data_IF_564037286466
#
_entry.id   IF_564037286466
#
_cell.length_a   1.000
_cell.length_b   1.000
_cell.length_c   1.000
_cell.angle_alpha   90.00
_cell.angle_beta   90.00
_cell.angle_gamma   90.00
#
_symmetry.space_group_name_H-M   'P 1'
#
loop_
_entity.id
_entity.type
_entity.pdbx_description
1 polymer ?
#
# COMPACT_ATOMS: atom_id res chain seq x y z
N UNK A 1 7.63 -2.71 -16.12
CA UNK A 1 6.66 -3.95 -16.11
C UNK A 1 6.38 -4.83 -17.94
N UNK A 2 5.42 -3.67 -18.66
CA UNK A 2 5.63 -4.25 -20.41
C UNK A 2 6.41 -3.81 -20.79
N UNK A 3 7.41 -3.29 -20.70
CA UNK A 3 8.65 -2.98 -21.60
C UNK A 3 9.64 -3.98 -21.88
N UNK A 4 9.54 -4.63 -20.96
CA UNK A 4 11.33 -5.79 -21.14
C UNK A 4 10.13 -6.94 -21.62
N UNK A 5 8.84 -7.26 -22.06
CA UNK A 5 8.18 -8.21 -22.90
C UNK A 5 7.74 -7.34 -24.18
N UNK A 6 7.67 -6.56 -24.22
CA UNK A 6 7.26 -5.60 -25.92
C UNK A 6 8.00 -6.17 -26.58
N UNK A 7 9.85 -6.01 -26.37
CA UNK A 7 10.65 -5.91 -27.55
C UNK A 7 10.64 -7.81 -28.02
N UNK A 8 10.03 -8.52 -27.22
CA UNK A 8 10.25 -9.99 -27.83
C UNK A 8 9.15 -10.92 -28.00
N UNK A 9 8.29 -9.60 -28.25
CA UNK A 9 6.65 -10.49 -28.51
C UNK A 9 6.19 -9.64 -29.51
N UNK A 10 5.46 -10.75 -30.45
CA UNK A 10 4.73 -9.73 -31.90
C UNK A 10 3.55 -9.13 -31.83
N UNK A 11 3.22 -9.01 -30.58
CA UNK A 11 2.14 -8.16 -30.11
C UNK A 11 2.48 -7.49 -28.75
N UNK A 12 2.59 -6.57 -28.12
CA UNK A 12 2.52 -5.49 -26.96
C UNK A 12 1.16 -6.18 -25.82
N UNK A 13 1.80 -6.53 -24.52
CA UNK A 13 0.94 -6.57 -23.93
C UNK A 13 0.17 -5.60 -23.05
N UNK A 14 -1.39 -5.61 -23.24
CA UNK A 14 -2.32 -4.86 -22.88
C UNK A 14 -2.77 -5.06 -21.41
N UNK A 15 -2.97 -3.83 -20.56
CA UNK A 15 -3.59 -4.04 -19.19
C UNK A 15 -4.66 -4.94 -19.70
N UNK A 16 -5.51 -4.58 -20.11
CA UNK A 16 -7.38 -4.13 -20.84
C UNK A 16 -7.07 -6.04 -20.79
N UNK A 17 -6.72 -6.60 -21.23
CA UNK A 17 -6.27 -8.01 -22.02
C UNK A 17 -5.84 -9.14 -20.73
N UNK A 18 -5.61 -8.48 -19.14
CA UNK A 18 -4.75 -8.95 -18.23
C UNK A 18 -5.77 -8.75 -16.96
N UNK A 19 -5.45 -10.33 -16.04
CA UNK A 19 -6.08 -10.03 -14.97
C UNK A 19 -4.80 -10.13 -13.97
N UNK A 20 -4.73 -8.97 -12.47
CA UNK A 20 -3.73 -8.95 -11.51
C UNK A 20 -4.44 -9.77 -10.29
N UNK A 21 -3.61 -11.05 -9.83
CA UNK A 21 -4.07 -11.21 -8.65
C UNK A 21 -3.67 -10.50 -7.59
N UNK A 22 -3.54 -10.95 -6.20
CA UNK A 22 -3.41 -10.06 -5.05
C UNK A 22 -2.17 -10.29 -5.21
N UNK A 23 -1.78 -9.18 -4.27
CA UNK A 23 -0.16 -9.20 -4.33
C UNK A 23 0.24 -10.16 -3.61
N UNK A 24 1.57 -10.46 -2.85
CA UNK A 24 1.93 -11.49 -2.05
C UNK A 24 3.35 -11.01 -2.05
N UNK A 25 3.17 -10.57 0.08
CA UNK A 25 4.58 -10.56 0.31
C UNK A 25 5.55 -11.69 0.62
N UNK A 26 6.96 -11.47 0.23
CA UNK A 26 7.87 -12.08 -0.17
C UNK A 26 9.40 -12.13 0.49
N UNK A 27 10.00 -12.84 1.34
CA UNK A 27 10.95 -12.72 1.38
C UNK A 27 12.42 -13.27 1.21
N UNK A 28 13.55 -13.20 1.48
CA UNK A 28 14.98 -13.46 0.50
C UNK A 28 14.98 -12.79 -0.19
N UNK A 29 14.36 -11.98 -1.51
CA UNK A 29 14.43 -10.82 -2.11
C UNK A 29 15.84 -9.85 -1.93
N UNK A 30 16.22 -9.10 -2.58
CA UNK A 30 17.31 -8.12 -1.89
C UNK A 30 16.22 -6.62 -1.67
N UNK A 31 16.07 -6.57 -3.52
CA UNK A 31 15.27 -5.22 -3.17
C UNK A 31 13.32 -5.79 -3.17
N UNK A 32 13.07 -6.57 -4.05
CA UNK A 32 11.23 -7.15 -3.70
C UNK A 32 10.99 -7.90 -2.98
N UNK A 33 9.96 -7.19 -2.52
CA UNK A 33 9.35 -7.34 -1.20
C UNK A 33 7.89 -7.79 -1.51
N UNK A 34 7.65 -7.96 -2.94
CA UNK A 34 6.08 -8.59 -3.02
C UNK A 34 6.04 -9.23 -4.41
N UNK A 35 5.26 -10.04 -4.86
CA UNK A 35 5.17 -10.99 -6.44
C UNK A 35 3.66 -10.67 -5.96
N UNK A 36 3.17 -10.73 -7.49
CA UNK A 36 1.79 -10.83 -7.79
C UNK A 36 1.91 -11.69 -9.18
N UNK A 37 0.70 -12.10 -9.56
CA UNK A 37 0.57 -13.49 -10.69
C UNK A 37 -0.08 -12.34 -11.60
N UNK A 38 0.23 -12.19 -12.96
CA UNK A 38 -0.33 -11.57 -14.39
C UNK A 38 -1.10 -13.06 -14.47
N UNK A 39 -1.96 -13.04 -14.93
CA UNK A 39 -2.81 -13.57 -16.42
C UNK A 39 -3.92 -13.70 -17.22
N UNK A 40 -3.50 -14.21 -18.43
CA UNK A 40 -4.01 -13.39 -19.42
C UNK A 40 -5.60 -14.01 -19.50
N UNK A 41 -6.45 -12.46 -19.98
CA UNK A 41 -8.12 -12.79 -20.14
C UNK A 41 -8.07 -13.51 -21.24
N UNK A 42 -9.08 -14.77 -20.95
CA UNK A 42 -9.24 -16.20 -22.19
C UNK A 42 -9.74 -15.70 -24.08
N UNK A 43 -10.29 -13.99 -24.01
CA UNK A 43 -10.06 -14.56 -25.44
C UNK A 43 -9.43 -12.95 -26.16
N UNK A 44 -8.30 -13.09 -25.31
CA UNK A 44 -6.64 -12.19 -26.23
C UNK A 44 -5.99 -12.97 -26.97
N UNK A 45 -4.73 -12.97 -26.94
CA UNK A 45 -3.50 -13.44 -28.03
C UNK A 45 -2.76 -13.71 -26.96
N UNK A 46 -2.90 -13.84 -25.67
CA UNK A 46 -2.00 -14.40 -24.51
C UNK A 46 -2.70 -15.34 -23.71
N UNK A 47 -2.26 -16.21 -23.30
CA UNK A 47 -2.18 -17.79 -22.70
C UNK A 47 -1.53 -17.90 -21.40
N UNK A 48 -2.32 -17.98 -20.71
CA UNK A 48 -1.45 -18.25 -19.57
C UNK A 48 -0.85 -17.52 -18.34
N UNK A 49 -0.09 -17.15 -17.57
CA UNK A 49 -0.03 -16.82 -16.17
C UNK A 49 1.54 -16.59 -15.84
N UNK A 50 2.28 -15.13 -15.34
CA UNK A 50 3.12 -15.14 -15.54
C UNK A 50 3.55 -14.46 -13.67
N UNK A 51 4.45 -15.12 -12.84
CA UNK A 51 4.67 -14.12 -11.72
C UNK A 51 5.54 -13.39 -11.62
N UNK A 52 5.57 -12.03 -11.34
CA UNK A 52 6.27 -10.83 -11.14
C UNK A 52 6.54 -10.86 -9.75
N UNK A 53 7.75 -10.20 -9.68
CA UNK A 53 8.18 -9.66 -8.53
C UNK A 53 8.40 -8.11 -8.30
N UNK A 54 8.14 -7.68 -7.26
CA UNK A 54 8.25 -5.59 -6.95
C UNK A 54 8.76 -5.27 -5.62
N UNK A 55 8.85 -3.91 -5.64
CA UNK A 55 8.70 -3.34 -3.96
C UNK A 55 7.56 -2.85 -4.09
N UNK A 56 6.99 -2.94 -3.24
CA UNK A 56 5.63 -1.83 -2.45
C UNK A 56 6.89 -1.03 -1.65
N UNK A 57 6.18 0.09 -1.08
CA UNK A 57 6.71 0.81 -0.06
C UNK A 57 6.03 0.35 1.43
N UNK A 58 7.15 0.00 2.41
CA UNK A 58 7.14 -0.36 3.40
C UNK A 58 7.18 0.13 4.21
N UNK A 59 5.95 1.00 4.80
CA UNK A 59 5.98 1.96 5.88
C UNK A 59 6.68 1.51 7.26
N UNK A 60 6.54 0.10 7.49
CA UNK A 60 6.87 -0.52 8.75
C UNK A 60 8.35 -0.35 8.68
N UNK A 61 8.91 -0.69 7.48
CA UNK A 61 10.53 -0.58 7.63
C UNK A 61 11.32 0.77 7.36
N UNK A 62 10.66 1.46 6.71
CA UNK A 62 11.25 2.85 6.17
C UNK A 62 10.69 3.79 7.59
N UNK A 63 9.78 3.69 8.13
CA UNK A 63 10.38 4.65 9.15
C UNK A 63 11.36 4.34 10.59
N UNK A 64 11.90 3.43 10.31
CA UNK A 64 12.97 2.79 11.01
C UNK A 64 12.62 2.85 12.59
N UNK A 65 11.18 2.52 13.07
CA UNK A 65 10.55 3.09 14.29
C UNK A 65 10.15 4.46 14.70
N UNK A 66 10.12 5.39 13.71
CA UNK A 66 10.13 6.74 14.02
C UNK A 66 8.31 6.80 13.59
N UNK A 67 7.32 7.55 14.34
CA UNK A 67 6.02 7.29 14.47
C UNK A 67 5.79 8.84 14.08
N UNK A 68 4.25 9.28 12.90
CA UNK A 68 4.20 10.15 13.03
C UNK A 68 3.97 10.53 13.65
N UNK A 69 3.52 12.18 14.06
CA UNK A 69 2.78 13.18 14.87
C UNK A 69 1.54 14.06 14.46
N UNK A 70 0.55 13.56 14.96
CA UNK A 70 -0.77 13.75 14.31
C UNK A 70 -1.55 15.23 15.53
N UNK A 71 -1.86 16.01 15.39
CA UNK A 71 -2.79 16.80 16.10
C UNK A 71 -4.36 16.93 15.43
N UNK A 72 -5.31 16.61 16.41
CA UNK A 72 -6.79 16.47 15.71
C UNK A 72 -7.55 16.44 16.23
N UNK A 73 -9.02 16.31 16.23
CA UNK A 73 -9.64 16.61 17.23
C UNK A 73 -10.07 15.18 18.07
N UNK A 74 -10.90 15.32 19.59
CA UNK A 74 -10.75 14.30 20.13
C UNK A 74 -10.77 13.09 20.10
N UNK A 75 -11.95 12.26 19.09
CA UNK A 75 -12.34 10.80 18.12
C UNK A 75 -11.21 11.16 16.93
N UNK A 76 -10.20 10.38 17.17
CA UNK A 76 -9.44 9.95 15.41
C UNK A 76 -10.20 9.57 14.51
N UNK A 77 -10.03 9.86 13.50
CA UNK A 77 -10.67 8.86 12.27
C UNK A 77 -9.49 8.44 11.55
N UNK A 78 -9.62 7.60 10.27
CA UNK A 78 -8.43 6.90 9.82
C UNK A 78 -8.65 7.82 8.78
N UNK A 79 -9.55 9.10 8.31
CA UNK A 79 -9.50 9.56 6.93
C UNK A 79 -8.34 10.74 7.23
N UNK A 80 -8.63 11.77 8.69
CA UNK A 80 -8.15 12.23 9.27
C UNK A 80 -6.33 12.15 9.77
N UNK A 81 -5.82 11.16 10.15
CA UNK A 81 -4.83 10.93 10.19
C UNK A 81 -4.29 10.38 8.92
N UNK A 82 -5.25 9.81 7.95
CA UNK A 82 -4.31 9.50 6.60
C UNK A 82 -4.00 11.20 6.38
N UNK A 83 -4.85 11.83 6.07
CA UNK A 83 -4.68 13.22 4.96
C UNK A 83 -3.42 13.53 5.90
N UNK A 84 -3.08 14.27 7.24
CA UNK A 84 -2.24 14.31 8.23
C UNK A 84 -0.49 13.87 7.35
N UNK A 85 -0.96 12.47 7.29
CA UNK A 85 0.31 11.46 6.97
C UNK A 85 0.54 12.14 5.43
N UNK A 86 -0.38 11.67 4.75
CA UNK A 86 0.16 12.28 3.31
C UNK A 86 0.35 13.58 3.33
N UNK A 87 0.39 14.67 3.71
CA UNK A 87 0.87 15.87 3.59
C UNK A 87 2.17 16.00 4.38
N UNK A 88 2.91 15.21 5.34
CA UNK A 88 3.60 15.21 6.00
C UNK A 88 4.90 14.48 4.88
N UNK A 89 4.39 13.47 4.21
CA UNK A 89 5.68 12.41 3.73
C UNK A 89 5.32 12.55 2.13
N UNK A 90 4.09 13.64 1.46
CA UNK A 90 3.69 13.97 0.41
C UNK A 90 3.63 12.65 -0.70
N UNK A 91 3.06 11.53 -0.13
CA UNK A 91 2.46 10.12 -0.58
C UNK A 91 1.37 10.30 -1.08
N UNK A 92 0.55 10.11 -2.08
CA UNK A 92 -0.34 10.06 -2.28
C UNK A 92 -1.20 9.03 -1.83
N UNK A 93 -1.40 8.91 -0.52
CA UNK A 93 -2.00 7.90 0.42
C UNK A 93 -3.98 8.30 0.07
N UNK A 94 -4.11 7.24 0.04
CA UNK A 94 -6.47 7.32 0.11
C UNK A 94 -7.14 6.81 0.77
N UNK A 95 -7.80 6.55 1.60
CA UNK A 95 -8.51 5.74 1.82
C UNK A 95 -8.93 4.17 1.57
N UNK A 96 -8.49 4.13 0.10
CA UNK A 96 -9.16 2.65 -0.19
C UNK A 96 -7.35 1.98 -0.27
N UNK A 97 -6.23 2.51 0.38
CA UNK A 97 -5.55 1.96 0.29
C UNK A 97 -5.21 1.25 1.40
N UNK A 98 -6.17 1.30 2.44
CA UNK A 98 -6.25 0.85 4.10
C UNK A 98 -7.23 0.69 4.12
N UNK A 99 -6.71 -0.51 5.70
CA UNK A 99 -8.25 -0.94 6.57
C UNK A 99 -8.76 0.36 7.39
N UNK A 100 -10.04 0.74 7.49
CA UNK A 100 -10.63 1.81 8.22
C UNK A 100 -10.67 0.93 8.95
N UNK A 101 -10.61 1.43 10.84
CA UNK A 101 -10.86 0.76 11.65
C UNK A 101 -11.67 2.24 12.45
N UNK A 102 -12.47 1.87 13.79
CA UNK A 102 -13.01 2.63 14.77
C UNK A 102 -11.69 2.75 16.07
N UNK A 103 -11.38 4.04 16.36
CA UNK A 103 -10.54 4.28 17.47
C UNK A 103 -11.06 5.01 18.42
N UNK A 104 -10.90 4.82 19.49
CA UNK A 104 -11.28 5.03 21.01
C UNK A 104 -11.17 6.86 20.91
N UNK A 105 -11.79 7.58 21.55
CA UNK A 105 -11.74 8.72 21.79
C UNK A 105 -10.22 9.01 22.97
N UNK A 106 -9.50 10.13 22.45
CA UNK A 106 -8.02 10.80 22.98
C UNK A 106 -8.57 11.98 24.24
N UNK A 107 -8.22 11.29 25.03
CA UNK A 107 -8.59 13.22 26.42
C UNK A 107 -7.74 14.26 25.44
N UNK A 108 -8.37 15.18 25.44
CA UNK A 108 -7.66 16.42 25.30
C UNK A 108 -6.47 16.63 25.47
N UNK A 109 -5.58 16.49 24.88
CA UNK A 109 -4.17 17.24 25.35
C UNK A 109 -3.03 15.67 25.80
N UNK A 110 -3.79 14.49 25.48
CA UNK A 110 -2.83 13.24 25.98
C UNK A 110 -2.22 12.80 24.02
N UNK A 111 -1.71 11.98 24.65
CA UNK A 111 -0.88 11.51 23.08
C UNK A 111 -1.16 10.13 23.72
N UNK A 112 -1.98 8.83 21.95
CA UNK A 112 -2.21 8.31 22.29
C UNK A 112 -1.50 7.32 21.03
N UNK A 113 -0.58 6.30 20.71
CA UNK A 113 -0.46 5.36 19.61
C UNK A 113 -1.34 4.90 18.91
N UNK A 114 -1.33 4.57 17.94
CA UNK A 114 -2.33 4.24 16.79
C UNK A 114 -1.90 3.84 15.70
N UNK A 115 -2.29 2.80 15.27
CA UNK A 115 -1.74 2.17 13.49
C UNK A 115 -2.66 2.23 12.54
N UNK A 116 -2.39 2.24 11.94
CA UNK A 116 -3.10 2.05 10.25
C UNK A 116 -2.72 0.92 9.77
N UNK A 117 -3.16 0.25 8.86
CA UNK A 117 -3.07 -0.87 8.41
C UNK A 117 -3.50 -1.47 6.76
N UNK A 118 -2.59 -1.02 5.62
CA UNK A 118 -2.43 -0.98 4.51
C UNK A 118 -3.60 -2.28 4.33
N UNK A 119 -4.51 -2.53 3.35
CA UNK A 119 -4.83 -3.63 2.89
C UNK A 119 -3.64 -4.80 2.18
N UNK A 120 -4.04 -6.40 2.23
CA UNK A 120 -2.61 -6.69 1.99
C UNK A 120 -3.17 -6.92 0.06
N UNK A 121 -4.02 -6.21 -0.41
CA UNK A 121 -4.62 -6.05 -2.16
C UNK A 121 -3.84 -4.75 -2.51
N UNK A 122 -3.09 -3.99 -1.55
CA UNK A 122 -2.55 -3.12 -2.51
C UNK A 122 -1.48 -3.19 -2.64
N UNK A 123 -1.53 -2.41 -4.15
CA UNK A 123 -0.35 -2.45 -4.97
C UNK A 123 1.09 -1.55 -4.51
N UNK A 124 0.92 -0.85 -3.92
CA UNK A 124 1.77 0.24 -3.60
C UNK A 124 2.45 0.11 -2.40
N UNK A 125 1.65 0.18 -1.22
CA UNK A 125 2.37 0.09 0.21
C UNK A 125 1.98 -1.04 0.99
N UNK A 126 2.87 -1.31 1.58
CA UNK A 126 2.34 -2.66 2.72
C UNK A 126 3.11 -2.23 3.71
N UNK A 127 2.59 -2.37 4.88
CA UNK A 127 3.19 -2.65 6.67
C UNK A 127 2.17 -2.10 7.09
N UNK A 128 2.73 -0.83 8.14
CA UNK A 128 1.89 -0.78 9.06
C UNK A 128 2.16 1.48 9.37
N UNK A 129 1.81 2.09 9.72
CA UNK A 129 1.93 3.69 9.80
C UNK A 129 1.01 3.58 11.21
N UNK A 130 2.49 4.30 12.27
CA UNK A 130 2.21 4.12 13.71
C UNK A 130 2.38 5.54 13.66
N UNK A 131 1.44 6.20 14.84
CA UNK A 131 0.79 7.67 14.54
C UNK A 131 0.39 7.75 15.98
N UNK A 132 1.77 8.87 16.32
CA UNK A 132 1.38 9.52 17.63
C UNK A 132 0.40 10.43 17.79
N UNK A 133 -0.78 10.26 18.06
CA UNK A 133 -1.96 11.57 17.73
C UNK A 133 -2.15 11.64 19.35
N UNK A 134 -2.58 13.16 18.66
CA UNK A 134 -2.54 14.44 20.33
C UNK A 134 -4.04 14.91 19.87
N UNK A 135 -4.89 14.57 20.95
CA UNK A 135 -6.05 15.42 20.96
C UNK A 135 -6.04 16.79 21.32
N UNK A 136 -6.34 17.45 20.61
CA UNK A 136 -6.82 19.13 21.14
C UNK A 136 -7.38 19.74 21.73
#
# INVERSE_FOLDING_TARGET
>A
MQTANNTSLPYPLEPALMTFGDPQKVSGYRYDNTTITVSAVGDGFYLGSVELTYSRYDFGWSQGGAQFLVNGPGTPTTQYMLNAVAQQTGFPIVLADVNIETYPPVPSGELSTLTITFKDTNLRYTGELTIDYRAN
#
